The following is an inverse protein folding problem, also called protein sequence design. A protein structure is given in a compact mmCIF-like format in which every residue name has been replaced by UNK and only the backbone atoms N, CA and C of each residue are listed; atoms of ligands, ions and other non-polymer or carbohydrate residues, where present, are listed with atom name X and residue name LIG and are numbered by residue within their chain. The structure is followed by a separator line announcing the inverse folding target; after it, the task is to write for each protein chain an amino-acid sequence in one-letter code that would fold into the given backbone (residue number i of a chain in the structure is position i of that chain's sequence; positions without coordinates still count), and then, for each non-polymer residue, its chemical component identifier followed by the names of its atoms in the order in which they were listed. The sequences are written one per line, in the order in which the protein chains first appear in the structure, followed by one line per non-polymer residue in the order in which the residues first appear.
data_IF_480134434820
#
_entry.id   IF_480134434820
#
_cell.length_a   1.000
_cell.length_b   1.000
_cell.length_c   1.000
_cell.angle_alpha   90.00
_cell.angle_beta   90.00
_cell.angle_gamma   90.00
#
_symmetry.space_group_name_H-M   'P 1'
#
loop_
_entity.id
_entity.type
_entity.pdbx_description
1 polymer ?
#
# COMPACT_ATOMS: atom_id res chain seq x y z
N UNK A 1 -18.43 -14.61 12.97
CA UNK A 1 -17.85 -13.84 12.08
C UNK A 1 -15.76 -14.63 11.80
N UNK A 2 -15.50 -15.34 12.75
CA UNK A 2 -14.35 -15.98 12.50
C UNK A 2 -14.47 -17.00 11.59
N UNK A 3 -15.18 -17.72 11.44
CA UNK A 3 -15.74 -19.22 10.69
C UNK A 3 -16.04 -18.64 8.96
N UNK A 4 -16.21 -17.15 8.44
CA UNK A 4 -16.10 -16.50 7.31
C UNK A 4 -15.39 -15.51 6.51
N UNK A 5 -14.20 -15.63 8.16
CA UNK A 5 -12.64 -14.55 7.80
C UNK A 5 -12.02 -14.93 6.49
N UNK A 6 -12.10 -16.30 6.84
CA UNK A 6 -10.68 -17.10 6.01
C UNK A 6 -11.85 -18.18 5.19
N UNK A 7 -11.88 -18.52 4.15
CA UNK A 7 -12.73 -19.30 3.29
C UNK A 7 -12.06 -20.76 2.89
N UNK A 8 -10.52 -20.27 2.71
CA UNK A 8 -9.64 -20.93 1.87
C UNK A 8 -8.02 -21.24 2.05
N UNK A 9 -7.30 -21.64 1.94
CA UNK A 9 -5.86 -21.87 2.18
C UNK A 9 -5.26 -20.10 1.64
N UNK A 10 -4.17 -19.66 1.58
CA UNK A 10 -3.41 -18.80 0.49
C UNK A 10 -4.06 -17.21 1.53
N UNK A 11 -3.58 -16.74 0.95
CA UNK A 11 -3.91 -15.16 1.81
C UNK A 11 -5.01 -14.70 1.87
N UNK A 12 -5.09 -13.28 2.67
CA UNK A 12 -6.58 -13.22 2.61
C UNK A 12 -7.59 -12.59 1.54
N UNK A 13 -8.51 -12.92 1.32
CA UNK A 13 -9.68 -11.58 -0.01
C UNK A 13 -9.46 -10.60 -0.13
N UNK A 14 -8.34 -9.68 0.34
CA UNK A 14 -8.56 -8.56 -0.11
C UNK A 14 -6.99 -7.61 -0.42
N UNK A 15 -6.73 -6.81 -0.94
CA UNK A 15 -5.43 -6.02 -1.12
C UNK A 15 -4.46 -5.84 -0.16
N UNK A 16 -4.31 -6.50 0.66
CA UNK A 16 -3.12 -6.33 1.73
C UNK A 16 -1.90 -6.86 1.38
N UNK A 17 -0.93 -6.35 2.12
CA UNK A 17 0.25 -6.44 1.93
C UNK A 17 0.61 -7.36 0.74
N UNK A 18 0.18 -8.92 0.94
CA UNK A 18 1.04 -10.16 0.35
C UNK A 18 0.31 -9.73 -1.40
N UNK A 19 -1.59 -9.38 -1.48
CA UNK A 19 -1.67 -9.28 -2.84
C UNK A 19 -1.18 -7.96 -3.11
N UNK A 20 -0.71 -7.02 -2.80
CA UNK A 20 -0.55 -5.77 -3.21
C UNK A 20 1.29 -6.03 -3.75
N UNK A 21 1.97 -7.00 -3.15
CA UNK A 21 3.23 -7.64 -3.25
C UNK A 21 3.57 -8.50 -4.54
N UNK A 22 2.31 -9.34 -4.62
CA UNK A 22 1.84 -10.12 -5.82
C UNK A 22 1.73 -9.23 -7.12
N UNK A 23 0.92 -8.24 -6.54
CA UNK A 23 1.04 -7.50 -8.01
C UNK A 23 2.07 -6.83 -8.24
N UNK A 24 2.84 -6.21 -7.34
CA UNK A 24 3.90 -5.54 -7.67
C UNK A 24 5.20 -6.25 -8.51
N UNK A 25 5.16 -7.73 -7.93
CA UNK A 25 5.81 -8.44 -8.24
C UNK A 25 6.23 -8.54 -9.93
N UNK A 26 4.69 -8.58 -10.52
CA UNK A 26 4.39 -9.19 -11.65
C UNK A 26 4.67 -7.49 -12.91
N UNK A 27 4.33 -6.15 -11.84
CA UNK A 27 4.38 -4.62 -12.49
C UNK A 27 5.91 -4.79 -12.71
N UNK A 28 6.96 -5.28 -11.71
CA UNK A 28 8.41 -5.27 -11.67
C UNK A 28 9.35 -6.10 -12.37
N UNK A 29 7.96 -7.00 -13.24
CA UNK A 29 8.46 -7.41 -14.53
C UNK A 29 9.13 -9.33 -13.79
N UNK A 30 9.03 -9.25 -12.61
CA UNK A 30 9.50 -10.37 -11.88
C UNK A 30 8.67 -12.06 -11.50
N UNK A 31 7.52 -11.70 -11.90
CA UNK A 31 6.08 -12.65 -11.85
C UNK A 31 6.37 -12.90 -13.11
N UNK A 32 5.91 -14.47 -13.67
CA UNK A 32 5.16 -14.56 -14.96
C UNK A 32 3.80 -14.21 -15.10
N UNK A 33 3.77 -13.32 -16.70
CA UNK A 33 2.29 -12.32 -17.00
C UNK A 33 1.11 -13.32 -16.55
N UNK A 34 -0.12 -12.82 -15.63
CA UNK A 34 -0.97 -13.46 -15.56
C UNK A 34 -1.29 -14.46 -14.41
N UNK A 35 -0.11 -14.46 -13.32
CA UNK A 35 0.04 -15.16 -12.46
C UNK A 35 -0.25 -14.71 -11.18
N UNK A 36 -1.02 -13.51 -11.27
CA UNK A 36 -0.86 -12.30 -9.98
C UNK A 36 -2.29 -11.73 -10.45
N UNK A 37 -3.11 -11.85 -9.33
CA UNK A 37 -3.52 -12.99 -8.32
C UNK A 37 -3.67 -14.42 -8.74
N UNK A 38 -3.89 -15.75 -7.86
CA UNK A 38 -3.93 -16.73 -8.23
C UNK A 38 -4.36 -17.47 -7.04
N UNK A 39 -5.25 -18.34 -7.06
CA UNK A 39 -6.05 -18.60 -6.32
C UNK A 39 -5.16 -19.93 -5.60
N UNK A 40 -4.95 -19.71 -4.61
CA UNK A 40 -4.36 -20.56 -3.71
C UNK A 40 -4.66 -22.47 -4.04
N UNK A 41 -3.81 -23.70 -3.80
CA UNK A 41 -4.09 -24.64 -4.54
C UNK A 41 -5.17 -25.07 -5.59
N UNK A 42 -5.42 -24.04 -6.88
CA UNK A 42 -5.92 -24.33 -7.61
C UNK A 42 -4.96 -24.93 -8.72
N UNK A 43 -5.73 -25.42 -9.89
CA UNK A 43 -4.68 -25.92 -10.67
C UNK A 43 -4.06 -24.50 -11.82
N UNK A 44 -4.26 -23.28 -11.56
CA UNK A 44 -4.03 -22.54 -12.19
C UNK A 44 -2.52 -22.60 -11.56
N UNK A 45 -2.62 -22.17 -10.06
CA UNK A 45 -1.38 -21.85 -9.15
C UNK A 45 0.05 -23.24 -9.49
N UNK A 46 -0.74 -24.44 -9.68
CA UNK A 46 0.11 -25.77 -9.86
C UNK A 46 0.70 -25.39 -11.20
N UNK A 47 0.07 -24.89 -12.37
CA UNK A 47 0.47 -24.43 -13.54
C UNK A 47 1.51 -23.37 -13.60
N UNK A 48 1.31 -22.54 -13.10
CA UNK A 48 2.44 -21.38 -12.88
C UNK A 48 3.56 -22.03 -11.62
N UNK A 49 3.84 -22.71 -11.00
CA UNK A 49 4.91 -23.02 -10.24
C UNK A 49 5.37 -23.70 -11.48
N UNK A 50 4.87 -24.54 -11.69
CA UNK A 50 5.81 -25.79 -13.14
C UNK A 50 6.57 -24.83 -14.36
N UNK A 51 5.46 -23.88 -14.33
CA UNK A 51 6.13 -22.78 -15.76
C UNK A 51 7.60 -21.80 -14.91
N UNK A 52 7.26 -21.59 -14.20
CA UNK A 52 7.83 -20.42 -13.07
C UNK A 52 9.38 -21.70 -12.87
N UNK A 53 9.37 -22.83 -13.00
CA UNK A 53 10.40 -23.86 -12.31
C UNK A 53 10.82 -23.57 -13.41
N UNK A 54 10.47 -24.30 -14.86
CA UNK A 54 11.42 -24.36 -16.43
C UNK A 54 12.17 -23.12 -16.39
N UNK A 55 11.12 -22.07 -16.29
CA UNK A 55 11.72 -20.31 -16.65
C UNK A 55 12.79 -19.69 -16.10
N UNK A 56 13.04 -20.51 -14.41
CA UNK A 56 14.43 -19.95 -13.83
C UNK A 56 15.10 -20.81 -14.18
N UNK A 57 15.41 -22.20 -14.70
CA UNK A 57 16.40 -22.48 -15.26
C UNK A 57 16.65 -21.82 -16.56
N UNK A 58 16.31 -21.48 -17.42
CA UNK A 58 16.49 -20.83 -18.66
C UNK A 58 16.63 -19.26 -18.61
N UNK A 59 16.03 -18.23 -17.63
CA UNK A 59 17.05 -17.58 -17.01
C UNK A 59 18.38 -17.65 -16.46
N UNK A 60 18.38 -18.51 -15.84
CA UNK A 60 19.76 -18.79 -15.39
C UNK A 60 20.99 -19.26 -16.51
N UNK A 61 20.48 -20.43 -17.42
CA UNK A 61 21.27 -20.33 -18.83
C UNK A 61 21.48 -19.16 -19.62
N UNK A 62 20.70 -18.30 -19.56
CA UNK A 62 20.78 -17.24 -20.52
C UNK A 62 21.38 -16.13 -19.52
N UNK A 63 22.18 -16.33 -18.55
CA UNK A 63 22.32 -14.97 -17.64
C UNK A 63 21.38 -13.80 -17.08
N UNK A 64 20.17 -14.10 -17.12
CA UNK A 64 19.29 -13.33 -16.92
C UNK A 64 19.32 -13.12 -15.71
N UNK A 65 19.90 -12.17 -15.02
CA UNK A 65 20.05 -11.64 -13.31
C UNK A 65 18.94 -10.64 -13.15
N UNK A 66 18.28 -11.00 -11.67
CA UNK A 66 17.21 -9.94 -11.32
C UNK A 66 17.84 -8.57 -11.66
N UNK A 67 18.73 -8.04 -11.36
CA UNK A 67 19.42 -6.79 -11.24
C UNK A 67 19.36 -6.09 -12.98
N UNK A 68 19.67 -6.70 -13.80
CA UNK A 68 18.94 -6.70 -15.01
C UNK A 68 17.48 -5.99 -15.56
N UNK A 69 16.80 -6.13 -14.76
CA UNK A 69 15.32 -6.78 -14.65
C UNK A 69 14.59 -5.14 -13.46
N UNK A 70 15.28 -5.42 -12.47
CA UNK A 70 14.87 -4.13 -11.67
C UNK A 70 15.30 -2.69 -11.90
N UNK A 71 14.89 -2.35 -12.79
CA UNK A 71 15.12 -0.98 -13.38
C UNK A 71 14.61 0.69 -12.68
N UNK A 72 14.80 1.10 -12.66
CA UNK A 72 14.09 2.49 -12.08
C UNK A 72 12.51 2.61 -12.70
N UNK A 73 12.47 2.23 -14.47
CA UNK A 73 10.86 2.12 -14.89
C UNK A 73 10.30 1.30 -14.32
N UNK A 74 10.85 -0.25 -14.00
CA UNK A 74 10.26 -1.13 -13.31
C UNK A 74 9.69 -0.99 -11.83
N UNK A 75 10.58 -0.13 -11.12
CA UNK A 75 10.21 0.61 -9.76
C UNK A 75 8.41 1.42 -10.08
N UNK A 76 8.66 2.24 -11.31
CA UNK A 76 7.95 3.48 -11.58
C UNK A 76 6.77 2.57 -11.96
N UNK A 77 6.46 1.28 -12.46
CA UNK A 77 5.25 0.61 -12.98
C UNK A 77 4.79 0.24 -12.11
N UNK A 78 5.91 -0.22 -11.13
CA UNK A 78 5.08 -0.90 -9.51
C UNK A 78 4.38 -0.06 -9.06
N UNK A 79 5.17 1.02 -8.72
CA UNK A 79 4.25 2.37 -7.41
C UNK A 79 3.38 2.58 -8.42
N UNK A 80 2.72 2.93 -10.11
CA UNK A 80 1.65 3.00 -10.34
C UNK A 80 0.43 2.04 -10.34
N UNK A 81 1.13 0.80 -10.72
CA UNK A 81 -0.29 -0.23 -10.23
C UNK A 81 -0.54 -0.41 -8.72
N UNK A 82 0.23 -0.39 -7.89
CA UNK A 82 0.22 -0.16 -5.98
C UNK A 82 -1.01 0.78 -5.97
N UNK A 83 -0.92 2.28 -6.62
CA UNK A 83 -1.33 3.56 -6.58
C UNK A 83 -2.81 3.12 -7.41
N UNK A 84 -2.84 2.62 -8.51
CA UNK A 84 -4.33 2.25 -9.25
C UNK A 84 -5.57 1.28 -7.81
N UNK A 85 -4.50 0.44 -7.25
CA UNK A 85 -5.46 -0.16 -6.38
C UNK A 85 -6.11 0.10 -4.80
N UNK A 86 -5.16 1.42 -4.72
CA UNK A 86 -4.81 2.19 -2.66
C UNK A 86 -4.35 0.45 -2.36
N UNK A 87 -3.01 -0.05 -2.95
CA UNK A 87 -2.34 -1.22 -2.15
C UNK A 87 -1.86 -0.95 -0.58
N UNK A 88 -0.92 -2.09 -0.29
CA UNK A 88 -0.51 -1.85 1.13
C UNK A 88 0.48 -0.68 1.35
N UNK A 89 0.53 0.14 1.95
CA UNK A 89 1.39 1.28 2.27
C UNK A 89 2.73 0.75 2.49
N UNK A 90 2.89 -0.78 3.18
CA UNK A 90 4.12 -1.13 3.37
C UNK A 90 5.04 -1.72 1.97
N UNK A 91 4.38 -1.98 0.85
CA UNK A 91 4.61 -1.86 0.04
C UNK A 91 5.86 -0.38 -0.10
N UNK A 92 6.04 0.68 -0.02
CA UNK A 92 6.83 1.66 0.24
C UNK A 92 8.56 0.83 0.55
N UNK A 93 8.18 0.52 1.78
CA UNK A 93 9.27 0.28 2.42
C UNK A 93 10.03 -1.10 1.77
N UNK A 94 8.98 -2.28 1.56
CA UNK A 94 9.23 -3.38 0.83
C UNK A 94 9.99 -3.44 -0.90
N UNK A 95 9.49 -2.07 -1.73
CA UNK A 95 10.08 -1.74 -2.81
C UNK A 95 11.45 -0.92 -2.92
N UNK A 96 11.29 0.06 -1.77
CA UNK A 96 12.72 0.31 -0.92
C UNK A 96 13.84 -0.49 -1.57
N UNK A 97 13.27 -1.27 -0.18
CA UNK A 97 14.56 -2.13 0.29
C UNK A 97 15.19 -3.48 -1.10
N UNK A 98 14.12 -3.46 -2.05
CA UNK A 98 14.49 -4.14 -3.51
C UNK A 98 15.22 -3.70 -4.47
N UNK A 99 14.59 -1.88 -4.22
CA UNK A 99 15.60 -1.50 -4.97
C UNK A 99 17.11 -1.28 -4.48
N UNK A 100 17.40 -1.03 -2.73
CA UNK A 100 18.96 -1.29 -2.51
C UNK A 100 19.49 -2.34 -2.75
N UNK A 101 19.04 -3.55 -2.22
CA UNK A 101 19.17 -4.96 -2.98
C UNK A 101 19.97 -5.12 -4.15
N UNK A 102 18.79 -4.87 -5.01
CA UNK A 102 19.07 -4.49 -6.67
C UNK A 102 20.09 -3.55 -7.19
N UNK A 103 21.09 -2.63 -6.31
CA UNK A 103 21.71 -1.73 -6.47
C UNK A 103 20.92 -0.37 -7.47
N UNK A 104 19.82 -0.42 -7.47
CA UNK A 104 18.82 0.75 -8.25
C UNK A 104 18.98 1.42 -7.66
N UNK A 105 19.32 2.99 -7.93
CA UNK A 105 18.81 4.26 -7.70
C UNK A 105 17.37 5.11 -7.85
N UNK A 106 16.54 3.92 -7.51
CA UNK A 106 15.12 4.53 -7.15
C UNK A 106 14.58 4.62 -6.23
N UNK A 107 14.40 5.91 -5.94
CA UNK A 107 13.58 6.39 -4.23
C UNK A 107 12.67 6.11 -4.68
N UNK A 108 12.26 5.41 -4.08
CA UNK A 108 10.35 4.93 -4.23
C UNK A 108 9.78 5.75 -3.67
N UNK A 109 10.20 6.05 -2.42
CA UNK A 109 9.13 6.86 -1.32
C UNK A 109 8.69 8.69 -2.44
N UNK A 110 10.12 8.59 -3.03
CA UNK A 110 9.60 10.31 -4.07
C UNK A 110 8.93 9.38 -5.31
N UNK A 111 8.82 8.44 -5.29
CA UNK A 111 8.45 7.75 -6.60
C UNK A 111 6.68 7.85 -6.27
N UNK A 112 6.10 6.79 -5.08
CA UNK A 112 5.11 7.41 -4.25
C UNK A 112 4.43 8.48 -4.42
N UNK A 113 5.87 10.09 -4.51
CA UNK A 113 5.18 11.31 -3.78
C UNK A 113 4.89 11.73 -5.30
N UNK A 114 5.16 11.89 -6.53
CA UNK A 114 5.34 12.10 -7.81
C UNK A 114 4.10 11.52 -8.67
N UNK A 115 4.03 10.05 -7.94
CA UNK A 115 3.26 9.49 -9.06
C UNK A 115 1.96 9.72 -8.30
N UNK A 116 1.02 9.47 -7.28
CA UNK A 116 0.06 9.79 -6.54
C UNK A 116 -0.64 10.52 -6.85
N UNK A 117 -0.41 11.95 -7.10
CA UNK A 117 -1.48 12.83 -7.90
C UNK A 117 -1.53 12.63 -9.26
N UNK A 118 -1.55 11.69 -9.91
CA UNK A 118 -1.65 11.26 -11.49
C UNK A 118 -2.03 9.78 -11.87
N UNK A 119 -2.28 8.82 -11.04
CA UNK A 119 -2.71 7.73 -10.57
C UNK A 119 -3.90 7.53 -9.88
N UNK A 120 -5.08 7.38 -10.39
CA UNK A 120 -6.23 7.32 -10.35
C UNK A 120 -6.64 5.88 -9.59
N UNK A 121 -7.35 5.31 -8.96
CA UNK A 121 -8.39 4.46 -8.58
C UNK A 121 -9.27 4.01 -9.59
N UNK A 122 -9.05 2.34 -9.91
CA UNK A 122 -9.14 1.52 -11.07
C UNK A 122 -9.82 0.84 -10.65
N UNK A 123 -9.84 0.02 -8.92
CA UNK A 123 -10.30 -0.61 -8.75
C UNK A 123 -10.76 -0.76 -6.72
N UNK A 124 -11.62 -1.28 -6.10
CA UNK A 124 -12.42 -1.40 -4.96
C UNK A 124 -11.89 -2.64 -4.17
N UNK A 125 -11.07 -3.23 -4.58
CA UNK A 125 -10.84 -4.34 -4.00
C UNK A 125 -10.52 -3.97 -2.04
N UNK A 126 -11.16 -5.50 -1.38
CA UNK A 126 -11.49 -4.77 0.13
C UNK A 126 -9.83 -4.60 0.56
N UNK A 127 -9.29 -3.56 1.59
CA UNK A 127 -10.53 -3.05 2.17
C UNK A 127 -11.20 -1.95 1.55
N UNK A 128 -10.63 -1.36 0.25
CA UNK A 128 -11.11 -0.05 -0.13
C UNK A 128 -12.39 -0.44 -0.59
N UNK A 129 -13.43 -1.19 -0.83
CA UNK A 129 -14.42 -1.56 -1.38
C UNK A 129 -15.13 -3.01 -1.28
N UNK A 130 -16.16 -3.47 -1.88
CA UNK A 130 -16.47 -4.75 -1.92
C UNK A 130 -15.79 -5.80 -2.72
N UNK A 131 -15.15 -5.55 -3.25
CA UNK A 131 -14.46 -6.47 -4.83
C UNK A 131 -13.87 -7.53 -3.78
N UNK A 132 -13.51 -8.99 -3.89
CA UNK A 132 -12.46 -9.71 -3.59
C UNK A 132 -11.62 -10.00 -4.52
N UNK A 133 -10.53 -10.17 -3.99
CA UNK A 133 -9.27 -10.16 -4.72
C UNK A 133 -9.45 -11.61 -5.52
N UNK A 134 -10.27 -12.46 -5.93
CA UNK A 134 -10.93 -13.45 -6.74
C UNK A 134 -12.01 -12.44 -7.56
N UNK A 135 -12.18 -11.85 -7.69
CA UNK A 135 -13.12 -11.04 -8.49
C UNK A 135 -11.98 -10.01 -8.93
N UNK A 136 -11.00 -9.64 -8.56
CA UNK A 136 -10.27 -8.71 -9.50
C UNK A 136 -9.54 -9.93 -10.21
N UNK A 137 -8.90 -11.07 -9.32
CA UNK A 137 -8.52 -12.38 -10.55
C UNK A 137 -9.52 -12.79 -12.15
N UNK A 138 -10.20 -12.75 -11.77
CA UNK A 138 -11.36 -12.84 -12.72
C UNK A 138 -11.57 -11.74 -13.65
N UNK A 139 -11.60 -10.57 -13.48
CA UNK A 139 -11.23 -9.95 -14.25
C UNK A 139 -10.08 -9.33 -15.06
N UNK A 140 -9.34 -10.22 -15.09
CA UNK A 140 -8.08 -10.34 -16.22
C UNK A 140 -6.91 -10.04 -14.76
N UNK A 141 -7.02 -9.89 -13.41
CA UNK A 141 -5.94 -9.63 -12.67
C UNK A 141 -5.05 -8.20 -12.91
N UNK A 142 -3.62 -8.62 -12.76
CA UNK A 142 -2.38 -7.57 -13.05
C UNK A 142 -2.42 -7.18 -14.18
N UNK A 143 -2.35 -8.40 -15.20
CA UNK A 143 -2.28 -7.86 -16.56
C UNK A 143 -3.05 -7.25 -16.83
N UNK A 144 -4.66 -6.90 -16.69
CA UNK A 144 -5.72 -6.01 -16.92
C UNK A 144 -5.55 -4.69 -16.45
N UNK A 145 -5.22 -4.79 -15.37
CA UNK A 145 -4.75 -3.49 -14.48
C UNK A 145 -3.97 -2.96 -15.49
N UNK A 146 -2.97 -3.44 -15.47
CA UNK A 146 -1.25 -2.80 -16.40
C UNK A 146 -1.83 -2.39 -17.75
N UNK A 147 -2.94 -3.06 -18.20
CA UNK A 147 -3.23 -2.90 -19.35
C UNK A 147 -4.15 -1.35 -19.63
N UNK A 148 -5.16 -1.28 -18.73
CA UNK A 148 -5.63 0.10 -18.27
C UNK A 148 -4.68 0.89 -17.73
N UNK A 149 -3.39 0.83 -17.44
CA UNK A 149 -2.68 2.05 -16.87
C UNK A 149 -1.47 1.98 -18.07
N UNK A 150 -1.41 1.46 -19.37
CA UNK A 150 -0.79 1.60 -20.01
C UNK A 150 0.30 2.96 -20.72
N UNK A 151 -1.16 3.86 -20.52
CA UNK A 151 -0.89 5.33 -20.68
C UNK A 151 0.50 6.11 -19.87
N UNK A 152 0.32 5.48 -18.35
CA UNK A 152 1.25 5.74 -17.37
C UNK A 152 2.57 4.96 -17.23
N UNK A 153 2.84 4.02 -17.82
CA UNK A 153 3.33 2.72 -17.66
C UNK A 153 4.91 3.14 -18.89
N UNK A 154 5.99 2.35 -18.55
CA UNK A 154 6.96 2.32 -19.17
C UNK A 154 7.00 1.08 -19.95
N UNK A 155 6.51 0.58 -21.42
CA UNK A 155 6.03 -0.23 -21.57
C UNK A 155 7.15 -1.22 -22.45
N UNK A 156 8.46 -0.78 -22.15
CA UNK A 156 9.54 -1.07 -22.59
C UNK A 156 10.28 -1.87 -21.38
N UNK A 157 9.59 -2.26 -20.64
CA UNK A 157 10.76 -2.74 -19.27
C UNK A 157 10.59 -4.26 -19.64
N UNK A 158 11.62 -4.52 -19.66
CA UNK A 158 11.14 -6.39 -19.65
C UNK A 158 11.14 -7.28 -18.26
N UNK A 159 10.46 -8.69 -18.68
CA UNK A 159 10.01 -9.03 -17.68
C UNK A 159 11.14 -9.84 -17.65
N UNK A 160 10.28 -11.28 -16.85
CA UNK A 160 10.99 -12.53 -16.85
C UNK A 160 10.70 -13.53 -17.63
N UNK A 161 9.72 -13.35 -18.34
CA UNK A 161 9.19 -14.04 -19.04
C UNK A 161 9.93 -13.54 -20.82
N UNK A 162 10.80 -12.90 -20.62
CA UNK A 162 11.79 -13.04 -21.75
C UNK A 162 10.93 -11.52 -22.72
N UNK A 163 10.00 -10.63 -22.94
CA UNK A 163 9.02 -10.28 -23.47
C UNK A 163 9.08 -8.53 -22.59
N UNK A 164 8.97 -7.80 -22.90
CA UNK A 164 8.28 -6.33 -22.58
C UNK A 164 6.74 -6.46 -22.09
N UNK A 165 7.04 -5.61 -20.75
CA UNK A 165 5.88 -5.39 -20.26
C UNK A 165 4.82 -4.65 -21.06
N UNK A 166 4.59 -4.01 -22.19
CA UNK A 166 3.82 -3.92 -23.59
C UNK A 166 3.32 -4.98 -24.41
N UNK A 167 4.54 -6.12 -24.71
CA UNK A 167 4.06 -7.03 -25.08
C UNK A 167 3.40 -8.56 -24.30
N UNK A 168 3.69 -8.29 -22.93
CA UNK A 168 2.77 -9.03 -22.17
C UNK A 168 1.24 -8.31 -21.74
N UNK A 169 1.16 -7.19 -22.11
CA UNK A 169 -0.09 -6.80 -21.38
C UNK A 169 -0.83 -6.74 -23.02
N UNK A 170 -0.63 -6.62 -24.21
CA UNK A 170 -1.26 -6.30 -25.03
C UNK A 170 -2.91 -6.71 -25.54
N UNK A 171 -2.43 -8.14 -25.23
CA UNK A 171 -3.91 -9.32 -25.25
C UNK A 171 -4.66 -9.61 -24.00
N UNK A 172 -4.51 -8.88 -22.90
CA UNK A 172 -4.96 -9.63 -21.54
C UNK A 172 -6.10 -8.93 -21.24
N UNK A 173 -7.34 -10.09 -21.32
CA UNK A 173 -8.50 -9.13 -21.19
C UNK A 173 -8.65 -8.20 -19.66
N UNK A 174 -9.75 -7.72 -20.27
CA UNK A 174 -10.18 -6.61 -18.97
C UNK A 174 -11.71 -6.62 -18.83
N UNK A 175 -12.70 -6.92 -17.76
CA UNK A 175 -13.94 -7.06 -16.66
C UNK A 175 -13.47 -5.41 -16.86
N UNK A 176 -14.25 -4.37 -17.19
CA UNK A 176 -14.08 -2.57 -16.90
C UNK A 176 -15.24 -2.63 -15.72
N UNK A 177 -16.51 -3.83 -15.24
CA UNK A 177 -16.92 -3.31 -14.48
C UNK A 177 -15.99 -3.21 -13.21
N UNK A 178 -15.03 -4.17 -12.68
CA UNK A 178 -14.50 -4.47 -11.67
C UNK A 178 -13.00 -3.84 -11.94
N UNK A 179 -12.70 -3.69 -13.15
CA UNK A 179 -10.80 -3.01 -12.96
C UNK A 179 -11.31 -1.81 -14.34
N UNK A 180 -11.46 -0.59 -13.48
CA UNK A 180 -11.92 0.77 -14.54
C UNK A 180 -10.98 1.08 -15.28
N UNK A 181 -11.23 1.30 -16.80
CA UNK A 181 -10.89 2.38 -17.60
C UNK A 181 -10.00 3.83 -17.24
N UNK A 182 -8.90 4.27 -17.38
CA UNK A 182 -8.32 5.32 -17.24
C UNK A 182 -9.23 6.98 -17.26
N UNK A 183 -10.19 6.66 -18.27
CA UNK A 183 -11.17 7.61 -18.80
C UNK A 183 -12.53 7.45 -17.58
N UNK A 184 -12.59 6.47 -16.88
CA UNK A 184 -13.69 6.61 -16.03
C UNK A 184 -13.08 5.80 -14.62
N UNK A 185 -12.43 6.12 -13.88
CA UNK A 185 -12.03 5.45 -12.66
C UNK A 185 -12.62 5.68 -12.00
N UNK A 186 -12.84 5.44 -10.74
CA UNK A 186 -13.41 4.81 -9.48
C UNK A 186 -13.11 6.49 -8.40
N UNK A 187 -12.27 7.05 -8.61
CA UNK A 187 -11.83 8.23 -8.45
C UNK A 187 -10.33 8.75 -8.13
N UNK A 188 -10.48 9.96 -8.36
CA UNK A 188 -9.53 10.76 -9.00
C UNK A 188 -8.51 11.26 -8.67
N UNK A 189 -8.97 11.05 -6.74
CA UNK A 189 -7.75 11.43 -6.11
C UNK A 189 -6.90 10.37 -5.52
N UNK A 190 -6.05 11.02 -4.85
CA UNK A 190 -4.38 9.87 -4.49
C UNK A 190 -5.22 9.23 -3.45
N UNK A 191 -4.60 7.75 -3.96
CA UNK A 191 -4.94 6.55 -2.76
C UNK A 191 -3.79 6.57 -1.57
N UNK A 192 -2.29 6.81 -1.95
CA UNK A 192 -1.98 6.95 -0.70
C UNK A 192 -1.20 8.18 -0.93
N UNK A 193 -1.09 8.98 0.07
CA UNK A 193 -0.52 10.57 0.23
C UNK A 193 0.27 10.44 0.70
N UNK A 194 1.70 11.11 0.50
CA UNK A 194 3.28 11.47 1.35
C UNK A 194 2.88 12.79 1.76
N UNK A 195 3.31 13.13 2.96
CA UNK A 195 2.84 14.21 3.58
C UNK A 195 4.24 14.44 4.62
N UNK A 196 4.89 15.69 4.55
CA UNK A 196 5.58 16.46 5.51
C UNK A 196 4.95 17.40 6.93
N UNK A 197 5.68 17.36 7.67
CA UNK A 197 5.41 18.21 8.96
C UNK A 197 6.23 18.18 10.36
N UNK A 198 6.44 19.09 10.93
CA UNK A 198 7.07 18.95 12.17
C UNK A 198 7.28 17.52 13.06
N UNK A 199 6.01 16.69 12.71
CA UNK A 199 6.41 15.14 13.06
C UNK A 199 6.70 14.72 12.69
N UNK A 200 6.67 14.65 11.54
CA UNK A 200 7.41 13.90 10.29
C UNK A 200 7.97 14.57 9.48
N UNK A 201 9.06 15.19 9.83
CA UNK A 201 10.06 16.13 8.19
C UNK A 201 10.31 15.17 7.12
N UNK A 202 10.86 13.88 7.41
CA UNK A 202 11.20 12.84 6.16
C UNK A 202 10.12 12.51 5.92
N UNK A 203 8.37 12.54 6.11
CA UNK A 203 7.41 12.30 5.55
C UNK A 203 6.82 11.73 6.39
N UNK A 204 5.62 11.01 6.01
CA UNK A 204 4.49 10.65 6.71
C UNK A 204 3.37 9.91 5.89
N UNK A 205 2.73 8.81 5.99
CA UNK A 205 2.14 8.24 4.76
C UNK A 205 1.07 7.83 4.98
N UNK A 206 -0.25 8.47 4.69
CA UNK A 206 -1.58 8.32 4.55
C UNK A 206 -2.56 7.15 3.53
N UNK A 207 -3.02 6.40 3.83
CA UNK A 207 -3.78 5.32 3.13
C UNK A 207 -5.60 6.23 2.98
N UNK A 208 -5.75 6.54 2.06
CA UNK A 208 -7.31 6.76 1.75
C UNK A 208 -7.92 5.67 0.96
N UNK A 209 -9.30 5.77 1.15
CA UNK A 209 -10.60 5.29 0.13
C UNK A 209 -11.11 5.79 -0.58
N UNK A 210 -11.79 4.81 -1.23
CA UNK A 210 -12.62 5.18 -2.13
C UNK A 210 -13.25 6.03 -2.42
N UNK A 211 -13.94 6.10 -1.28
CA UNK A 211 -15.29 6.90 -0.62
C UNK A 211 -14.90 8.34 0.06
N UNK A 212 -13.41 8.83 -0.16
CA UNK A 212 -13.14 9.67 0.83
C UNK A 212 -12.80 11.06 -0.18
N UNK A 213 -13.85 12.12 -0.72
CA UNK A 213 -13.68 12.93 -1.34
C UNK A 213 -13.48 14.52 0.08
N UNK A 214 -13.43 14.15 1.00
CA UNK A 214 -13.48 15.13 2.16
C UNK A 214 -11.83 15.42 2.37
N UNK A 215 -11.74 17.23 2.67
CA UNK A 215 -10.43 17.32 3.02
C UNK A 215 -10.16 16.60 4.70
N UNK A 216 -9.11 16.60 5.01
CA UNK A 216 -8.41 15.15 5.76
C UNK A 216 -8.14 15.84 6.65
N UNK A 217 -8.81 16.85 7.78
CA UNK A 217 -8.26 17.52 8.78
C UNK A 217 -8.54 17.17 10.09
N UNK A 218 -8.01 16.44 10.88
CA UNK A 218 -8.53 16.10 12.11
C UNK A 218 -7.43 16.53 12.94
N UNK A 219 -8.25 17.34 14.47
CA UNK A 219 -7.75 18.00 15.46
C UNK A 219 -7.59 16.81 16.90
N UNK A 220 -7.15 16.83 17.74
CA UNK A 220 -7.52 16.29 19.05
C UNK A 220 -6.70 16.08 20.12
N UNK A 221 -6.96 16.08 20.94
CA UNK A 221 -5.42 15.82 22.06
C UNK A 221 -4.52 14.74 22.11
N UNK A 222 -3.78 14.61 22.25
CA UNK A 222 -2.74 13.23 21.70
C UNK A 222 -2.78 12.66 23.08
N UNK A 223 -2.80 11.05 22.65
CA UNK A 223 -2.38 9.87 23.57
C UNK A 223 -1.57 9.03 23.25
N UNK A 224 -0.25 9.54 24.44
CA UNK A 224 0.90 8.80 23.18
C UNK A 224 0.81 7.54 24.40
N UNK A 225 1.25 6.09 23.53
CA UNK A 225 1.31 5.22 24.12
C UNK A 225 2.91 4.39 23.70
N UNK A 226 3.62 3.65 24.26
CA UNK A 226 4.95 3.53 23.84
C UNK A 226 4.90 1.91 23.69
N UNK A 227 4.10 1.36 23.46
CA UNK A 227 4.11 -0.02 22.71
C UNK A 227 2.63 -0.53 22.26
N UNK A 228 2.65 -1.61 21.54
CA UNK A 228 1.49 -2.32 20.44
C UNK A 228 0.68 -2.86 22.39
N UNK A 229 0.80 -3.13 23.18
CA UNK A 229 0.16 -4.23 24.50
C UNK A 229 -0.42 -2.92 25.39
N UNK A 230 0.95 -1.82 25.28
CA UNK A 230 -0.19 -0.58 26.30
C UNK A 230 -0.95 -0.18 25.85
N UNK A 231 -1.05 0.14 24.32
CA UNK A 231 -2.12 0.98 22.88
C UNK A 231 -3.24 -0.42 23.06
N UNK A 232 -3.22 -1.44 23.24
CA UNK A 232 -4.07 -2.48 22.90
C UNK A 232 -4.90 -2.59 24.44
N UNK A 233 -3.91 -2.40 25.90
CA UNK A 233 -4.40 -2.25 27.00
C UNK A 233 -5.08 -0.89 27.51
N UNK A 234 -5.11 0.15 26.91
CA UNK A 234 -5.39 1.33 27.40
C UNK A 234 -7.01 1.55 26.05
N UNK A 235 -6.58 0.74 25.47
CA UNK A 235 -8.23 0.50 24.44
C UNK A 235 -9.56 0.13 25.13
N UNK A 236 -9.03 -1.04 25.68
CA UNK A 236 -10.27 -2.04 26.24
C UNK A 236 -10.36 -1.38 28.02
N UNK A 237 -9.24 -0.65 28.00
CA UNK A 237 -9.39 -0.18 29.16
C UNK A 237 -10.69 1.24 29.45
N UNK A 238 -11.01 1.58 27.92
CA UNK A 238 -11.58 2.77 27.49
C UNK A 238 -11.42 4.17 27.86
N UNK A 239 -9.59 3.99 27.74
CA UNK A 239 -8.62 5.33 27.75
C UNK A 239 -8.65 6.37 26.70
N UNK A 240 -8.96 6.01 25.40
CA UNK A 240 -9.73 6.56 24.36
C UNK A 240 -10.80 7.19 24.28
N UNK A 241 -11.10 8.34 23.65
CA UNK A 241 -12.30 8.58 23.75
C UNK A 241 -12.41 9.53 22.12
N UNK A 242 -13.49 9.68 21.69
CA UNK A 242 -14.26 10.35 20.75
C UNK A 242 -13.24 11.54 20.11
N UNK A 243 -12.76 11.74 19.24
CA UNK A 243 -11.70 13.08 19.14
C UNK A 243 -9.78 12.73 19.48
N UNK A 244 -9.63 11.73 19.97
CA UNK A 244 -8.22 11.22 20.66
C UNK A 244 -7.27 11.05 19.09
N UNK A 245 -6.05 11.63 19.52
CA UNK A 245 -5.16 11.61 18.06
C UNK A 245 -4.35 10.79 19.02
N UNK A 246 -4.35 9.15 19.01
CA UNK A 246 -3.57 8.23 19.35
C UNK A 246 -2.30 8.00 18.66
N UNK A 247 -1.18 8.28 19.19
CA UNK A 247 0.37 8.15 18.80
C UNK A 247 1.34 7.04 19.51
N UNK A 248 1.39 6.11 18.87
CA UNK A 248 2.05 4.68 18.88
C UNK A 248 3.51 4.75 18.41
N UNK A 249 4.47 4.99 19.67
CA UNK A 249 6.19 4.84 19.12
C UNK A 249 6.54 3.35 19.46
N UNK A 250 7.59 3.23 19.50
CA UNK A 250 8.53 2.48 19.43
C UNK A 250 8.69 1.35 18.88
N UNK A 251 7.72 1.21 17.63
CA UNK A 251 7.21 0.21 16.58
C UNK A 251 8.47 0.38 15.07
N UNK A 252 9.46 0.57 15.29
CA UNK A 252 10.05 1.48 14.02
C UNK A 252 11.05 0.04 13.75
N UNK A 253 12.29 0.57 13.28
CA UNK A 253 13.31 -0.30 12.73
C UNK A 253 14.31 -0.81 13.75
N UNK A 254 14.67 -0.03 14.56
CA UNK A 254 15.33 -0.27 15.69
C UNK A 254 15.05 -1.37 16.46
N UNK A 255 15.73 -2.10 16.71
CA UNK A 255 15.17 -3.21 17.64
C UNK A 255 14.18 -4.10 17.78
N UNK A 256 13.63 -4.08 16.13
CA UNK A 256 12.50 -4.53 15.68
C UNK A 256 12.75 -4.67 14.10
N UNK A 257 11.56 -5.86 13.90
CA UNK A 257 11.77 -5.80 12.29
C UNK A 257 10.70 -4.52 11.47
N UNK A 258 10.80 -3.34 12.27
CA UNK A 258 9.83 -2.41 11.54
C UNK A 258 7.99 -2.83 10.99
N UNK A 259 7.81 -4.16 11.35
CA UNK A 259 6.25 -4.53 11.09
C UNK A 259 5.47 -4.83 12.50
N UNK A 260 5.87 -3.96 12.98
CA UNK A 260 4.90 -3.89 14.48
C UNK A 260 3.32 -4.36 14.68
N UNK A 261 3.13 -5.04 15.05
CA UNK A 261 1.46 -5.21 14.88
C UNK A 261 0.73 -3.84 15.19
N UNK A 262 0.80 -3.03 14.58
CA UNK A 262 0.28 -1.87 14.84
C UNK A 262 -1.63 -2.13 14.91
N UNK A 263 -1.70 -3.20 13.53
CA UNK A 263 -3.01 -3.30 13.56
C UNK A 263 -4.22 -4.22 14.98
N UNK A 264 -3.13 -4.53 15.58
CA UNK A 264 -3.88 -4.99 16.94
C UNK A 264 -4.09 -3.75 17.80
N UNK A 265 -3.64 -2.83 17.53
CA UNK A 265 -4.14 -1.29 18.27
C UNK A 265 -5.49 -1.14 17.62
N UNK A 266 -5.36 -1.42 16.27
CA UNK A 266 -6.50 -0.50 15.70
C UNK A 266 -7.73 -1.73 15.40
N UNK A 267 -7.91 -2.91 15.99
CA UNK A 267 -8.68 -3.58 15.94
C UNK A 267 -9.45 -3.60 17.60
N UNK A 268 -8.31 -3.26 18.30
CA UNK A 268 -9.06 -2.54 19.84
C UNK A 268 -9.76 -1.33 19.56
N UNK A 269 -9.23 -0.43 18.93
CA UNK A 269 -10.22 0.62 18.94
C UNK A 269 -11.38 0.42 17.91
N UNK A 270 -11.38 -0.43 17.23
CA UNK A 270 -12.55 -0.54 16.67
C UNK A 270 -13.63 -1.60 16.87
N UNK A 271 -13.00 -2.80 18.25
CA UNK A 271 -13.79 -3.14 18.76
C UNK A 271 -14.66 -2.05 20.05
N UNK A 272 -13.92 -0.88 20.11
CA UNK A 272 -14.17 -0.41 21.08
C UNK A 272 -15.48 0.98 20.32
N UNK A 273 -15.76 0.75 19.23
CA UNK A 273 -16.23 1.57 18.24
C UNK A 273 -15.94 2.95 18.29
N UNK A 274 -14.80 3.05 18.56
CA UNK A 274 -14.02 4.41 17.97
C UNK A 274 -13.40 4.78 16.93
N UNK A 275 -13.64 3.74 15.81
CA UNK A 275 -12.87 3.32 14.39
C UNK A 275 -12.61 4.59 13.62
N UNK A 276 -14.05 5.20 13.52
CA UNK A 276 -14.12 6.92 12.95
C UNK A 276 -14.26 8.35 13.47
N UNK A 277 -13.64 7.95 14.59
CA UNK A 277 -13.77 8.90 15.81
C UNK A 277 -12.25 9.37 16.12
N UNK A 278 -11.35 9.01 15.95
CA UNK A 278 -10.08 8.24 16.71
C UNK A 278 -8.79 8.43 15.32
N UNK A 279 -8.34 9.31 15.41
CA UNK A 279 -6.74 9.05 14.44
C UNK A 279 -5.82 8.37 15.22
N UNK A 280 -5.15 7.63 14.02
CA UNK A 280 -3.41 7.44 14.90
C UNK A 280 -2.69 7.01 14.01
N UNK A 281 -1.53 7.95 14.69
CA UNK A 281 -0.20 8.02 13.85
C UNK A 281 0.71 6.79 14.63
N UNK A 282 1.90 6.50 14.12
CA UNK A 282 2.91 5.77 14.20
C UNK A 282 3.95 5.53 13.74
N UNK A 283 5.36 4.94 14.19
CA UNK A 283 6.29 4.95 13.65
C UNK A 283 6.51 3.84 13.03
N UNK A 284 5.73 2.42 12.84
CA UNK A 284 4.93 1.33 12.85
C UNK A 284 5.12 0.67 11.62
N UNK A 285 4.57 -0.13 11.04
CA UNK A 285 3.68 -0.51 9.65
C UNK A 285 2.76 -1.03 10.27
N UNK A 286 1.26 -0.85 8.94
CA UNK A 286 0.16 -1.06 8.94
C UNK A 286 -0.03 -1.67 7.71
N UNK A 287 -0.33 -3.23 7.98
CA UNK A 287 -1.01 -4.20 6.95
C UNK A 287 -2.47 -3.56 6.48
N UNK A 288 -2.46 -3.15 5.29
CA UNK A 288 -3.77 -2.66 4.14
C UNK A 288 -5.12 -3.32 4.77
N UNK A 289 -4.77 -3.90 5.42
CA UNK A 289 -6.62 -4.74 6.04
C UNK A 289 -7.11 -3.81 6.82
N UNK A 290 -7.09 -2.88 7.02
CA UNK A 290 -7.60 -1.93 7.93
C UNK A 290 -8.44 -1.17 7.38
N UNK A 291 -10.26 -1.50 7.77
CA UNK A 291 -11.50 -0.72 6.87
C UNK A 291 -11.00 1.22 6.96
N UNK A 292 -11.31 1.42 5.89
CA UNK A 292 -10.61 2.65 5.31
C UNK A 292 -11.64 3.60 5.42
N UNK A 293 -12.37 3.80 6.85
CA UNK A 293 -13.06 5.00 7.34
C UNK A 293 -11.81 5.34 8.35
N UNK A 294 -10.74 4.96 8.67
CA UNK A 294 -9.62 5.09 9.71
C UNK A 294 -8.43 6.24 9.16
N UNK A 295 -8.25 7.35 9.23
CA UNK A 295 -6.98 7.93 8.60
C UNK A 295 -6.13 7.44 9.50
N UNK A 296 -5.41 7.09 8.99
CA UNK A 296 -3.63 6.43 9.13
C UNK A 296 -3.06 7.30 8.76
N UNK A 297 -2.36 8.15 9.45
CA UNK A 297 -0.87 8.59 9.72
C UNK A 297 0.22 7.55 9.94
N UNK A 298 0.61 7.53 8.91
CA UNK A 298 2.29 6.46 9.35
C UNK A 298 3.54 7.93 9.11
N UNK A 299 4.08 7.66 9.86
CA UNK A 299 5.56 8.70 10.17
C UNK A 299 6.64 7.62 9.88
N UNK A 300 7.27 8.01 8.63
CA UNK A 300 8.29 7.85 8.07
C UNK A 300 9.75 8.09 9.09
N UNK A 301 10.27 7.10 9.36
CA UNK A 301 11.72 6.88 10.60
C UNK A 301 11.77 8.69 11.51
N UNK A 302 11.44 8.64 12.33
CA UNK A 302 11.82 10.40 13.14
C UNK A 302 11.11 10.73 13.94
N UNK A 303 10.20 10.20 14.21
CA UNK A 303 8.84 10.98 15.58
C UNK A 303 10.15 10.99 16.84
N UNK A 304 10.98 11.68 16.88
CA UNK A 304 12.02 12.08 17.96
C UNK A 304 11.44 12.46 19.00
N UNK A 305 11.08 11.99 19.95
CA UNK A 305 10.59 12.42 21.49
C UNK A 305 9.27 13.55 21.18
N UNK A 306 7.90 12.19 20.98
CA UNK A 306 6.87 13.20 21.19
C UNK A 306 6.72 13.01 23.17
N UNK A 307 7.18 14.31 23.44
CA UNK A 307 6.87 14.40 25.03
C UNK A 307 5.31 15.10 25.51
N UNK A 308 4.71 14.64 26.33
CA UNK A 308 3.32 15.11 26.47
C UNK A 308 3.18 16.67 26.55
N UNK A 309 4.01 17.16 26.57
CA UNK A 309 3.95 18.75 26.42
C UNK A 309 2.84 19.72 25.97
N UNK A 310 2.46 19.18 24.39
CA UNK A 310 2.19 19.73 23.76
C UNK A 310 0.55 18.97 23.59
N UNK A 311 -0.51 19.69 24.36
CA UNK A 311 -2.02 19.00 23.76
C UNK A 311 -2.74 18.81 23.04
N UNK A 312 -2.19 19.09 21.60
CA UNK A 312 -2.94 19.09 20.54
C UNK A 312 -2.30 19.38 19.52
N UNK A 313 -2.45 17.64 18.27
CA UNK A 313 -1.40 17.59 16.81
C UNK A 313 -2.98 18.18 15.80
N UNK A 314 -2.48 19.62 14.86
CA UNK A 314 -3.26 19.63 13.74
C UNK A 314 -2.55 18.78 12.27
N UNK A 315 -3.15 17.53 11.83
CA UNK A 315 -2.97 17.27 10.70
C UNK A 315 -3.77 18.08 9.95
N UNK A 316 -3.50 18.77 8.75
CA UNK A 316 -3.45 19.37 7.39
C UNK A 316 -3.23 18.42 6.51
N UNK A 317 -4.22 18.04 5.33
CA UNK A 317 -3.80 17.63 3.92
C UNK A 317 -4.42 18.52 2.98
N UNK A 318 -3.40 18.43 2.08
CA UNK A 318 -3.73 19.99 1.63
C UNK A 318 -4.44 19.12 0.32
N UNK A 319 -5.61 19.47 -0.33
CA UNK A 319 -6.65 18.99 -1.59
C UNK A 319 -5.34 19.00 -2.79
N UNK A 320 -5.23 18.12 -3.69
CA UNK A 320 -4.15 17.45 -4.59
C UNK A 320 -4.00 19.13 -5.70
N UNK A 321 -2.94 19.85 -5.23
CA UNK A 321 -2.83 20.65 -6.26
C UNK A 321 -1.94 22.04 -5.58
N UNK A 322 -0.29 21.78 -5.40
CA UNK A 322 0.58 22.47 -4.93
C UNK A 322 1.30 22.06 -3.27
N UNK A 323 1.71 21.31 -3.77
CA UNK A 323 2.68 21.43 -2.73
C UNK A 323 3.98 21.93 -2.35
N UNK A 324 3.50 23.55 -1.50
CA UNK A 324 4.29 24.10 -1.20
C UNK A 324 4.68 24.37 -0.31
N UNK A 325 5.64 24.41 0.80
CA UNK A 325 6.08 24.37 2.05
C UNK A 325 5.47 25.22 3.08
N UNK A 326 3.92 25.10 3.51
CA UNK A 326 2.93 25.94 4.47
C UNK A 326 4.42 26.54 5.48
N UNK A 327 5.25 27.48 5.45
CA UNK A 327 6.03 28.11 6.74
C UNK A 327 5.20 28.72 7.85
N UNK A 328 4.34 28.26 8.34
CA UNK A 328 3.60 28.73 9.67
C UNK A 328 3.06 27.54 10.67
N UNK A 329 3.93 26.99 11.28
CA UNK A 329 3.36 26.28 12.52
C UNK A 329 4.82 26.72 13.42
N UNK A 330 4.47 28.00 14.17
CA UNK A 330 5.11 28.10 15.20
C UNK A 330 3.96 28.41 16.62
N UNK A 331 5.04 28.45 17.69
CA UNK A 331 5.23 28.00 18.28
C UNK A 331 5.07 26.85 19.43
#
# INVERSE_FOLDING_TARGET
MSRCAVTGPGVCAGMGTANSMHLAAEALGMALPGTTPVLARSAGMWAAVAQAGRRIVELVLADIRPRSLLTAAAFSNAVTAILAVSGSVNCLKHLQAIAVEASCDADVYRLFEELAPKVPLLTDVKPNGDTQITQFDAAGGTLALLRQLAPLLDLSARTVAGTTLGEAIAAAPVDEAVIRPLGAPLATHPAIVVMRGSLAPDGAVLKRTVADDAPLEFRGPAKVVHSRDEGVAAAKAGRFTAGDVVVLTGLGLRGSPGMGLTSALMFAIDGAGLSTSVAVITDGQISGLVNGDNDFIRCRAGVRHITNRRPHFRIDIPNGSHLAPSPSLIP
#
